data_IF_379991190937
#
_entry.id   IF_379991190937
#
_cell.length_a   1.000
_cell.length_b   1.000
_cell.length_c   1.000
_cell.angle_alpha   90.00
_cell.angle_beta   90.00
_cell.angle_gamma   90.00
#
_symmetry.space_group_name_H-M   'P 1'
#
loop_
_entity.id
_entity.type
_entity.pdbx_description
1 polymer ?
#
# COMPACT_ATOMS: atom_id res chain seq x y z
N UNK A 1 19.34 15.49 -7.59
CA UNK A 1 18.37 16.08 -8.96
C UNK A 1 17.39 15.28 -9.40
N UNK A 2 17.70 14.06 -9.51
CA UNK A 2 16.59 12.65 -10.44
C UNK A 2 15.61 12.53 -9.64
N UNK A 3 15.83 12.71 -8.17
CA UNK A 3 14.50 12.22 -7.62
C UNK A 3 13.42 13.40 -7.58
N UNK A 4 14.04 14.71 -7.45
CA UNK A 4 13.03 15.49 -7.79
C UNK A 4 12.12 15.96 -8.89
N UNK A 5 13.25 15.29 -10.05
CA UNK A 5 12.74 15.12 -11.68
C UNK A 5 11.45 14.13 -11.80
N UNK A 6 11.60 12.75 -11.35
CA UNK A 6 10.88 11.83 -10.71
C UNK A 6 9.14 12.33 -10.02
N UNK A 7 9.83 13.26 -9.06
CA UNK A 7 8.44 13.64 -8.11
C UNK A 7 7.53 14.57 -9.10
N UNK A 8 8.00 15.45 -9.71
CA UNK A 8 7.58 16.34 -10.73
C UNK A 8 7.41 15.54 -12.02
N UNK A 9 7.79 14.47 -12.07
CA UNK A 9 7.03 14.06 -13.56
C UNK A 9 6.23 13.34 -13.28
N UNK A 10 5.69 12.25 -12.47
CA UNK A 10 4.66 11.74 -11.22
C UNK A 10 3.59 12.61 -10.80
N UNK A 11 3.92 13.91 -10.80
CA UNK A 11 3.01 14.76 -10.34
C UNK A 11 2.29 15.47 -11.42
N UNK A 12 3.18 15.58 -12.32
CA UNK A 12 2.49 15.56 -13.98
C UNK A 12 1.40 14.54 -14.25
N UNK A 13 2.12 13.42 -13.94
CA UNK A 13 1.25 12.10 -14.49
C UNK A 13 -0.15 12.22 -14.00
N UNK A 14 0.07 12.36 -12.58
CA UNK A 14 -0.87 12.41 -11.49
C UNK A 14 -2.31 13.62 -11.41
N UNK A 15 -1.42 14.43 -12.45
CA UNK A 15 -2.39 16.17 -12.85
C UNK A 15 -3.04 15.22 -14.03
N UNK A 16 -2.43 14.56 -15.11
CA UNK A 16 -3.42 14.21 -16.35
C UNK A 16 -4.02 13.06 -15.66
N UNK A 17 -3.83 12.51 -15.08
CA UNK A 17 -4.64 11.14 -14.74
C UNK A 17 -6.43 12.24 -13.98
N UNK A 18 -6.30 13.02 -13.24
CA UNK A 18 -7.11 13.63 -12.78
C UNK A 18 -8.01 14.41 -13.76
N UNK A 19 -7.60 14.98 -14.68
CA UNK A 19 -8.76 15.35 -15.52
C UNK A 19 -9.11 14.70 -17.02
N UNK A 20 -7.94 13.65 -16.98
CA UNK A 20 -8.35 13.05 -18.69
C UNK A 20 -8.17 11.19 -18.22
N UNK A 21 -8.34 10.69 -17.10
CA UNK A 21 -8.95 9.35 -16.74
C UNK A 21 -7.32 8.40 -17.49
N UNK A 22 -6.17 8.71 -17.77
CA UNK A 22 -5.25 7.69 -18.92
C UNK A 22 -4.77 6.89 -17.74
N UNK A 23 -5.29 5.99 -17.19
CA UNK A 23 -4.76 4.59 -16.75
C UNK A 23 -3.88 3.90 -16.62
N UNK A 24 -3.78 4.09 -17.97
CA UNK A 24 -2.41 3.39 -18.59
C UNK A 24 -1.01 3.86 -18.63
N UNK A 25 -1.20 5.48 -18.37
CA UNK A 25 -0.42 6.16 -18.16
C UNK A 25 0.23 6.03 -16.45
N UNK A 26 -0.74 6.26 -15.72
CA UNK A 26 -0.63 5.45 -14.31
C UNK A 26 0.81 4.51 -13.96
N UNK A 27 0.13 3.27 -14.81
CA UNK A 27 0.96 1.77 -14.31
C UNK A 27 2.07 2.33 -15.26
N UNK A 28 2.19 2.63 -16.36
CA UNK A 28 3.68 3.20 -17.21
C UNK A 28 4.53 4.20 -16.39
N UNK A 29 3.56 5.18 -15.60
CA UNK A 29 4.50 5.97 -15.22
C UNK A 29 4.70 5.39 -13.37
N UNK A 30 3.85 4.56 -12.85
CA UNK A 30 4.45 3.44 -11.46
C UNK A 30 6.05 2.47 -11.93
N UNK A 31 5.59 1.53 -12.86
CA UNK A 31 6.54 1.16 -13.60
C UNK A 31 7.89 1.44 -13.98
N UNK A 32 8.03 2.43 -15.09
CA UNK A 32 9.18 3.37 -15.00
C UNK A 32 9.61 4.50 -13.86
N UNK A 33 9.20 4.47 -12.83
CA UNK A 33 9.49 5.14 -11.82
C UNK A 33 10.20 4.18 -11.07
N UNK A 34 9.79 2.85 -10.62
CA UNK A 34 10.06 1.97 -10.36
C UNK A 34 11.49 1.32 -11.05
N UNK A 35 11.98 1.00 -12.31
CA UNK A 35 12.64 0.21 -13.05
C UNK A 35 13.63 1.34 -13.17
N UNK A 36 13.67 2.50 -13.04
CA UNK A 36 14.71 4.08 -12.35
C UNK A 36 15.63 4.47 -11.75
N UNK A 37 14.41 3.85 -10.46
CA UNK A 37 14.37 3.99 -8.99
C UNK A 37 15.36 2.85 -8.72
N UNK A 38 14.75 1.95 -9.37
CA UNK A 38 15.91 0.35 -8.56
C UNK A 38 17.37 0.51 -9.69
N UNK A 39 17.19 0.88 -10.75
CA UNK A 39 18.53 1.05 -11.43
C UNK A 39 19.18 1.91 -11.03
N UNK A 40 18.60 3.15 -10.64
CA UNK A 40 19.72 3.79 -9.62
C UNK A 40 19.93 3.79 -8.35
N UNK A 41 19.29 2.89 -7.77
CA UNK A 41 19.97 2.24 -6.74
C UNK A 41 20.99 1.15 -6.36
N UNK A 42 20.90 0.81 -7.65
CA UNK A 42 21.82 -0.46 -7.78
C UNK A 42 22.92 0.17 -8.00
N UNK A 43 23.70 0.94 -8.89
CA UNK A 43 24.45 2.02 -9.02
C UNK A 43 25.04 2.67 -8.26
N UNK A 44 24.46 3.47 -7.57
CA UNK A 44 24.65 4.61 -6.93
C UNK A 44 24.24 4.96 -4.91
N UNK A 45 23.20 3.92 -4.70
CA UNK A 45 22.79 3.79 -3.19
C UNK A 45 23.86 3.42 -2.54
N UNK A 46 23.97 4.62 -1.60
CA UNK A 46 25.22 4.34 -0.25
C UNK A 46 23.96 4.92 1.31
N UNK A 47 25.04 4.59 2.12
CA UNK A 47 24.10 4.41 3.20
C UNK A 47 23.92 5.73 3.95
N UNK A 48 24.64 6.92 3.49
CA UNK A 48 24.40 8.35 3.18
C UNK A 48 23.15 9.06 2.63
N UNK A 49 22.95 8.32 1.69
CA UNK A 49 21.58 8.23 0.65
C UNK A 49 19.93 8.13 1.34
N UNK A 50 20.55 7.19 2.35
CA UNK A 50 19.18 6.75 3.00
C UNK A 50 17.98 7.45 3.49
N UNK A 51 18.03 8.87 3.99
CA UNK A 51 17.08 9.37 4.56
C UNK A 51 16.18 10.41 3.32
N UNK A 52 16.72 10.74 2.11
CA UNK A 52 16.43 11.02 0.67
C UNK A 52 15.43 9.69 0.51
N UNK A 53 16.36 8.53 -0.01
CA UNK A 53 15.62 7.59 -0.38
C UNK A 53 14.15 7.04 0.08
N UNK A 54 14.42 6.88 1.56
CA UNK A 54 13.15 6.82 2.26
C UNK A 54 12.27 7.91 2.48
N UNK A 55 12.72 8.88 2.03
CA UNK A 55 11.52 10.24 1.66
C UNK A 55 10.87 9.92 0.30
N UNK A 56 11.54 9.68 -0.41
CA UNK A 56 10.74 9.18 -2.08
C UNK A 56 10.30 8.14 -2.25
N UNK A 57 10.89 7.19 -1.53
CA UNK A 57 10.07 5.62 -1.15
C UNK A 57 8.38 6.10 -0.49
N UNK A 58 8.17 6.63 0.43
CA UNK A 58 7.38 6.96 1.03
C UNK A 58 6.25 7.59 0.14
N UNK A 59 6.69 9.33 -0.21
CA UNK A 59 5.87 10.08 -1.76
C UNK A 59 5.44 8.98 -2.26
N UNK A 60 6.28 7.98 -2.89
CA UNK A 60 6.06 7.46 -4.33
C UNK A 60 4.83 6.46 -3.43
N UNK A 61 4.81 5.32 -2.73
CA UNK A 61 3.95 4.68 -2.15
C UNK A 61 2.72 5.40 -2.46
N UNK A 62 2.61 6.34 -1.18
CA UNK A 62 1.78 7.22 -0.75
C UNK A 62 0.81 7.78 -2.26
N UNK A 63 1.67 8.34 -3.19
CA UNK A 63 0.93 8.83 -4.71
C UNK A 63 0.09 7.63 -5.36
N UNK A 64 0.87 6.51 -5.46
CA UNK A 64 0.02 5.65 -6.05
C UNK A 64 -0.70 5.07 -5.38
N UNK A 65 -0.70 4.49 -4.12
CA UNK A 65 -2.01 3.81 -3.54
C UNK A 65 -3.04 5.13 -3.80
N UNK A 66 -2.74 6.05 -3.20
CA UNK A 66 -4.07 7.07 -3.28
C UNK A 66 -4.43 7.02 -4.63
N UNK A 67 -4.01 6.28 -5.71
CA UNK A 67 -4.72 6.66 -7.15
C UNK A 67 -6.32 6.08 -6.95
N UNK A 68 -6.48 4.39 -6.72
CA UNK A 68 -7.30 4.08 -6.92
C UNK A 68 -8.25 4.79 -5.98
N UNK A 69 -7.85 5.06 -4.44
CA UNK A 69 -8.45 5.67 -3.76
C UNK A 69 -9.76 7.27 -4.58
N UNK A 70 -9.14 7.84 -5.46
CA UNK A 70 -9.32 8.68 -5.91
C UNK A 70 -10.26 8.45 -7.07
N UNK A 71 -9.92 7.76 -7.92
CA UNK A 71 -11.05 6.97 -8.66
C UNK A 71 -12.27 6.16 -8.16
N UNK A 72 -12.09 5.66 -6.61
CA UNK A 72 -13.09 5.96 -5.72
C UNK A 72 -14.13 6.95 -5.80
N UNK A 73 -13.37 7.72 -5.33
CA UNK A 73 -14.44 9.32 -4.75
C UNK A 73 -14.35 10.04 -5.52
N UNK A 74 -14.04 10.69 -6.91
CA UNK A 74 -14.64 11.21 -8.08
C UNK A 74 -14.84 10.60 -9.29
N UNK A 75 -14.68 9.52 -9.69
CA UNK A 75 -15.56 9.14 -10.62
C UNK A 75 -16.89 7.70 -10.34
N UNK A 76 -17.61 7.38 -11.34
CA UNK A 76 -18.77 6.97 -11.21
C UNK A 76 -18.71 5.71 -10.61
N UNK A 77 -19.62 5.38 -10.45
CA UNK A 77 -19.78 3.87 -9.59
C UNK A 77 -19.08 2.82 -10.51
N UNK A 78 -18.74 2.09 -10.20
CA UNK A 78 -18.29 0.60 -11.56
C UNK A 78 -17.11 0.88 -12.61
N UNK A 79 -16.87 2.41 -12.06
CA UNK A 79 -15.78 2.57 -13.20
C UNK A 79 -14.19 1.96 -12.49
N UNK A 80 -14.05 1.54 -11.45
CA UNK A 80 -12.53 0.98 -11.32
C UNK A 80 -12.13 -0.31 -12.25
N UNK A 81 -11.23 -0.72 -13.17
CA UNK A 81 -10.48 -1.24 -13.88
C UNK A 81 -9.84 -1.85 -13.66
N UNK A 82 -8.98 -3.08 -14.24
CA UNK A 82 -7.53 -4.23 -13.63
C UNK A 82 -6.70 -3.22 -13.79
N UNK A 83 -6.31 -1.75 -13.60
CA UNK A 83 -5.13 -0.73 -13.81
C UNK A 83 -5.11 -0.50 -12.31
N UNK A 84 -6.25 -0.07 -11.79
CA UNK A 84 -6.69 0.13 -10.24
C UNK A 84 -6.38 -0.91 -9.32
N UNK A 85 -6.94 -1.96 -9.82
CA UNK A 85 -6.40 -3.25 -9.10
C UNK A 85 -4.59 -3.64 -9.04
N UNK A 86 -4.06 -3.77 -9.57
CA UNK A 86 -2.50 -3.51 -9.82
C UNK A 86 -1.74 -2.51 -9.40
N UNK A 87 -2.23 -1.27 -9.47
CA UNK A 87 -1.82 0.11 -8.16
C UNK A 87 -2.17 -0.61 -6.83
N UNK A 88 -3.48 -1.01 -6.72
CA UNK A 88 -4.16 -0.90 -5.44
C UNK A 88 -3.01 -2.64 -4.96
N UNK A 89 -2.92 -3.47 -5.57
CA UNK A 89 -1.56 -4.71 -5.01
C UNK A 89 -0.82 -4.36 -5.42
N UNK A 90 -0.06 -4.07 -6.54
CA UNK A 90 1.52 -3.85 -6.86
C UNK A 90 2.20 -2.64 -5.56
N UNK A 91 1.19 -1.66 -5.64
CA UNK A 91 2.22 -0.49 -4.67
C UNK A 91 2.37 -0.91 -3.33
N UNK A 92 1.89 -1.88 -2.69
CA UNK A 92 2.03 -2.72 -1.25
C UNK A 92 2.95 -3.56 -1.35
N UNK A 93 3.24 -4.29 -2.43
CA UNK A 93 4.16 -5.35 -2.59
C UNK A 93 5.80 -4.62 -2.52
N UNK A 94 5.28 -3.99 -3.42
CA UNK A 94 6.96 -2.94 -4.25
C UNK A 94 7.26 -2.36 -2.84
N UNK A 95 6.30 -1.75 -1.97
CA UNK A 95 6.62 -1.41 -0.79
C UNK A 95 7.09 -1.92 0.31
N UNK A 96 6.54 -3.19 0.32
CA UNK A 96 7.35 -4.51 0.92
C UNK A 96 8.68 -4.55 0.61
N UNK A 97 8.90 -5.09 -0.30
CA UNK A 97 10.02 -4.86 -1.04
C UNK A 97 11.44 -4.05 -1.03
N UNK A 98 10.78 -2.77 -1.38
CA UNK A 98 12.15 -1.46 -1.01
C UNK A 98 12.56 -1.12 0.59
N UNK A 99 11.09 -1.18 0.86
CA UNK A 99 11.25 -0.93 2.57
C UNK A 99 12.27 -2.22 3.13
N UNK A 100 12.36 -3.68 2.71
CA UNK A 100 13.18 -4.54 3.15
C UNK A 100 14.79 -4.05 2.85
N UNK A 101 15.06 -3.81 1.66
CA UNK A 101 16.48 -3.23 1.27
C UNK A 101 16.66 -2.24 1.89
N UNK A 102 16.27 -1.35 2.23
CA UNK A 102 16.51 0.23 3.30
C UNK A 102 16.31 -0.55 4.81
N UNK A 103 15.86 -1.38 5.03
CA UNK A 103 15.61 -0.96 6.43
C UNK A 103 15.83 -2.52 7.07
N UNK A 104 15.89 -3.46 6.43
CA UNK A 104 15.91 -4.71 6.52
C UNK A 104 17.24 -5.40 7.67
N UNK A 105 18.14 -4.26 7.49
CA UNK A 105 19.34 -4.55 8.63
C UNK A 105 19.30 -3.77 10.01
N UNK A 106 17.80 -3.00 10.08
CA UNK A 106 17.36 -1.80 11.07
C UNK A 106 16.50 -2.91 11.98
N UNK A 107 16.94 -3.39 13.68
CA UNK A 107 16.06 -3.84 14.80
C UNK A 107 14.50 -3.05 14.54
N UNK A 108 13.60 -4.17 14.09
CA UNK A 108 12.21 -3.72 14.02
C UNK A 108 12.15 -3.12 12.77
N UNK A 109 12.74 -2.44 11.90
CA UNK A 109 12.69 -1.73 10.94
C UNK A 109 11.45 -2.39 10.05
N UNK A 110 11.38 -3.59 9.24
CA UNK A 110 10.40 -3.96 8.64
C UNK A 110 9.12 -4.33 9.81
N UNK A 111 8.99 -4.25 11.05
CA UNK A 111 7.61 -4.48 11.61
C UNK A 111 7.42 -3.22 11.73
N UNK A 112 8.02 -1.97 12.57
CA UNK A 112 7.65 -0.78 11.83
C UNK A 112 6.73 -0.27 10.21
N UNK A 113 7.94 -0.60 9.82
CA UNK A 113 7.43 -0.20 8.08
C UNK A 113 5.71 -1.07 7.98
N UNK A 114 5.81 -2.15 8.08
CA UNK A 114 4.50 -3.31 8.09
C UNK A 114 3.12 -1.93 8.87
N UNK A 115 3.70 -1.67 10.22
CA UNK A 115 2.25 -1.24 10.55
C UNK A 115 2.49 0.30 10.06
N UNK A 116 2.83 0.96 9.64
CA UNK A 116 2.96 2.53 9.35
C UNK A 116 2.40 2.56 7.95
N UNK A 117 2.25 1.47 6.96
CA UNK A 117 1.25 0.90 5.83
C UNK A 117 0.17 0.69 6.16
N UNK A 118 0.37 -0.64 7.31
CA UNK A 118 -1.50 -0.45 7.80
C UNK A 118 -2.20 0.61 7.94
N UNK A 119 -1.54 1.57 8.82
CA UNK A 119 -2.26 2.49 9.23
C UNK A 119 -2.33 3.42 7.89
N UNK A 120 -1.25 3.63 7.08
CA UNK A 120 -2.17 3.87 6.31
C UNK A 120 -3.35 3.17 4.98
N UNK A 121 -2.74 2.43 5.06
CA UNK A 121 -4.26 2.27 4.20
C UNK A 121 -5.52 1.77 4.45
N UNK A 122 -5.18 1.56 6.41
CA UNK A 122 -6.58 2.23 7.33
C UNK A 122 -7.33 3.40 7.26
N UNK A 123 -6.26 4.58 6.72
CA UNK A 123 -6.82 5.63 6.93
C UNK A 123 -7.65 5.81 5.36
N UNK A 124 -6.98 5.30 3.88
CA UNK A 124 -7.19 5.50 2.96
C UNK A 124 -8.70 4.49 3.11
N UNK A 125 -9.09 3.49 3.79
CA UNK A 125 -10.29 2.92 3.39
C UNK A 125 -11.50 3.62 4.13
N UNK A 126 -10.72 4.30 5.42
CA UNK A 126 -11.53 4.93 5.83
C UNK A 126 -12.33 6.60 5.80
N UNK A 127 -11.46 6.51 4.67
CA UNK A 127 -11.74 8.15 4.02
C UNK A 127 -12.63 7.39 2.64
N UNK A 128 -12.43 6.71 1.91
CA UNK A 128 -13.69 5.94 1.08
C UNK A 128 -15.07 5.49 1.73
N UNK A 129 -14.60 5.18 3.06
CA UNK A 129 -16.35 4.89 3.50
C UNK A 129 -17.05 5.94 3.82
N UNK A 130 -16.17 6.36 4.45
CA UNK A 130 -17.04 8.31 4.91
C UNK A 130 -17.55 9.21 3.66
N UNK A 131 -17.33 8.68 2.51
CA UNK A 131 -17.10 9.67 1.08
C UNK A 131 -18.44 8.81 0.39
N UNK A 132 -18.07 7.75 0.28
CA UNK A 132 -18.66 6.98 -0.51
C UNK A 132 -19.83 6.04 -0.56
N UNK A 133 -19.53 5.45 1.35
CA UNK A 133 -20.34 4.74 2.08
C UNK A 133 -19.85 3.40 1.50
N UNK A 134 -20.26 2.17 2.52
CA UNK A 134 -19.26 0.74 2.86
C UNK A 134 -19.75 -0.36 1.60
N UNK A 135 -21.49 0.05 1.26
CA UNK A 135 -21.74 -0.53 0.23
C UNK A 135 -21.64 -0.78 -1.33
N UNK A 136 -20.67 -0.66 -1.75
CA UNK A 136 -20.29 -0.76 -3.01
C UNK A 136 -19.11 -0.29 -3.86
N UNK A 137 -18.00 0.02 -2.39
CA UNK A 137 -16.82 -0.52 -3.35
C UNK A 137 -15.92 -1.92 -2.64
N UNK A 138 -15.63 -2.38 -3.60
CA UNK A 138 -14.55 -3.61 -3.60
C UNK A 138 -13.09 -2.98 -3.44
N UNK A 139 -12.78 -2.00 -4.15
CA UNK A 139 -11.93 -1.06 -3.44
C UNK A 139 -11.48 -0.74 -2.42
N UNK A 140 -12.37 -0.20 -1.20
CA UNK A 140 -12.48 -0.43 -0.11
C UNK A 140 -11.75 -1.60 0.82
N UNK A 141 -13.11 -2.54 0.50
CA UNK A 141 -12.55 -3.78 0.98
C UNK A 141 -11.25 -4.17 0.90
N UNK A 142 -10.68 -4.33 -0.75
CA UNK A 142 -9.58 -4.20 -0.62
C UNK A 142 -8.28 -3.48 0.26
N UNK A 143 -8.41 -2.47 0.69
CA UNK A 143 -7.92 -1.55 1.45
C UNK A 143 -7.59 -2.23 2.72
N UNK A 144 -8.92 -2.21 3.15
CA UNK A 144 -9.00 -3.07 4.56
C UNK A 144 -8.25 -4.30 4.64
N UNK A 145 -8.41 -5.17 3.65
CA UNK A 145 -7.75 -6.46 3.42
C UNK A 145 -5.78 -6.01 3.86
N UNK A 146 -5.67 -5.46 2.63
CA UNK A 146 -4.37 -4.99 2.68
C UNK A 146 -3.88 -4.21 4.26
N UNK A 147 -4.78 -3.15 4.99
CA UNK A 147 -3.98 -2.79 5.86
C UNK A 147 -4.33 -3.93 7.05
N UNK A 148 -5.19 -5.30 7.17
CA UNK A 148 -4.89 -6.29 7.96
C UNK A 148 -4.14 -6.85 7.74
N UNK A 149 -3.62 -7.30 6.31
CA UNK A 149 -2.90 -8.30 6.40
C UNK A 149 -1.07 -7.37 6.73
N UNK A 150 -1.16 -6.24 6.22
CA UNK A 150 0.28 -5.80 6.86
C UNK A 150 0.53 -5.41 8.33
N UNK A 151 -0.78 -4.92 9.29
CA UNK A 151 -1.01 -5.63 10.26
C UNK A 151 -0.88 -7.00 10.87
N UNK A 152 -1.07 -7.57 10.62
CA UNK A 152 -0.81 -9.36 10.82
C UNK A 152 0.57 -9.62 10.48
N UNK A 153 1.46 -9.79 9.44
CA UNK A 153 2.48 -9.50 8.85
C UNK A 153 3.81 -9.16 10.12
N UNK A 154 3.33 -7.82 10.10
CA UNK A 154 3.89 -6.94 11.45
C UNK A 154 4.58 -7.71 12.61
N UNK A 155 3.85 -8.50 12.80
CA UNK A 155 4.00 -9.62 14.46
C UNK A 155 5.10 -10.26 13.90
N UNK A 156 5.05 -11.19 13.25
CA UNK A 156 6.43 -12.26 12.69
C UNK A 156 7.56 -11.28 12.36
N UNK A 157 7.84 -9.94 12.01
CA UNK A 157 8.38 -9.42 11.35
C UNK A 157 9.46 -8.63 12.75
N UNK A 158 8.25 -8.41 14.13
CA UNK A 158 9.07 -7.76 15.55
C UNK A 158 8.73 -9.13 16.40
N UNK A 159 8.91 -10.20 16.50
CA UNK A 159 8.39 -11.24 17.16
C UNK A 159 9.22 -12.49 16.73
N UNK A 160 9.43 -13.67 17.97
CA UNK A 160 9.92 -14.76 17.67
C UNK A 160 8.18 -15.66 17.62
N UNK A 161 8.92 -17.01 16.74
CA UNK A 161 7.59 -17.87 16.29
C UNK A 161 6.78 -18.41 17.39
N UNK A 162 7.05 -18.31 18.54
CA UNK A 162 6.32 -18.04 19.86
C UNK A 162 5.04 -17.39 20.17
N UNK A 163 5.61 -16.28 20.28
CA UNK A 163 4.35 -15.10 20.11
C UNK A 163 3.80 -14.90 19.20
N UNK A 164 4.39 -15.03 17.84
CA UNK A 164 3.71 -15.19 16.58
C UNK A 164 2.39 -15.95 16.53
N UNK A 165 2.39 -17.47 17.11
CA UNK A 165 1.86 -18.12 16.76
C UNK A 165 0.66 -17.74 17.79
N UNK A 166 0.61 -17.51 18.30
CA UNK A 166 -0.29 -16.79 19.96
C UNK A 166 -1.00 -15.85 19.03
N UNK A 167 -0.37 -14.78 18.93
CA UNK A 167 -0.91 -13.80 18.05
C UNK A 167 -2.20 -14.23 17.16
N UNK A 168 -1.39 -14.93 15.94
CA UNK A 168 -2.41 -15.69 15.17
C UNK A 168 -3.42 -16.52 15.42
N UNK A 169 -3.29 -17.35 16.75
CA UNK A 169 -4.24 -18.35 16.96
C UNK A 169 -5.90 -17.26 17.90
N UNK A 170 -4.97 -16.31 18.40
CA UNK A 170 -5.95 -15.30 19.07
C UNK A 170 -6.81 -14.49 17.95
N UNK A 171 -5.89 -14.06 17.03
CA UNK A 171 -6.44 -13.26 15.65
C UNK A 171 -7.39 -14.45 15.02
N UNK A 172 -7.26 -15.51 15.26
CA UNK A 172 -8.02 -16.24 14.13
C UNK A 172 -9.43 -17.00 15.23
N UNK A 173 -9.10 -16.92 16.52
CA UNK A 173 -10.60 -17.21 17.50
C UNK A 173 -11.50 -15.65 17.03
N UNK A 174 -10.69 -14.71 17.18
CA UNK A 174 -11.31 -13.36 17.01
C UNK A 174 -12.42 -13.11 15.76
N UNK A 175 -11.55 -14.05 14.55
CA UNK A 175 -12.34 -14.17 13.26
C UNK A 175 -13.49 -15.19 12.88
N UNK A 176 -13.65 -16.01 13.93
CA UNK A 176 -14.25 -16.96 14.08
C UNK A 176 -15.24 -16.95 14.88
N UNK A 177 -15.15 -16.01 16.03
CA UNK A 177 -15.98 -15.50 16.80
C UNK A 177 -17.20 -14.60 16.68
N UNK A 178 -16.19 -13.34 15.37
CA UNK A 178 -17.09 -12.61 14.62
C UNK A 178 -18.00 -12.97 13.75
N UNK A 179 -17.15 -13.98 12.89
CA UNK A 179 -18.38 -14.69 11.22
C UNK A 179 -19.33 -15.62 12.77
N UNK A 180 -19.44 -16.43 13.39
CA UNK A 180 -20.39 -16.47 14.13
C UNK A 180 -21.77 -15.66 14.76
N UNK A 181 -20.79 -15.18 15.25
CA UNK A 181 -22.07 -13.65 16.06
C UNK A 181 -22.81 -13.25 15.42
N UNK A 182 -22.25 -12.43 13.46
CA UNK A 182 -22.54 -11.96 12.77
C UNK A 182 -23.06 -12.51 11.97
N UNK A 183 -23.51 -14.05 12.34
CA UNK A 183 -23.98 -15.16 11.17
C UNK A 183 -23.50 -15.01 9.79
N UNK A 184 -22.49 -14.76 9.33
CA UNK A 184 -21.88 -14.22 7.93
C UNK A 184 -21.44 -15.71 7.63
N UNK A 185 -21.63 -16.67 6.96
CA UNK A 185 -21.14 -17.96 6.46
C UNK A 185 -19.68 -17.76 5.68
N UNK A 186 -19.34 -16.52 5.82
CA UNK A 186 -18.13 -16.51 5.03
C UNK A 186 -16.69 -16.93 5.71
N UNK A 187 -17.04 -17.12 7.17
CA UNK A 187 -15.53 -17.10 8.45
C UNK A 187 -16.19 -18.79 9.17
N UNK A 188 -16.84 -19.56 8.29
CA UNK A 188 -16.57 -20.76 7.73
C UNK A 188 -16.63 -22.08 7.07
#
# INVERSE_FOLDING_TARGET
>A
PLFLYFALLNAFILGIDWFRAWRVLNIAGFVFTLAVGMAWAIGNYHPPHYLVTQVFVILFLAAYSAMPVATALFRAPGSAGWQDGMLLFGTPLVGCFLQAQLVGDTAYGMAWSALAGSLWYFLLWGLIVRRVGSASSIVAYAHLGIAAFLATIAVPLAFDAQVTSTFWAAEGAAVLWYGVRTRRTIAQ
#
